data_IF_093803131169
#
_entry.id   IF_093803131169
#
_cell.length_a   1.000
_cell.length_b   1.000
_cell.length_c   1.000
_cell.angle_alpha   90.00
_cell.angle_beta   90.00
_cell.angle_gamma   90.00
#
_symmetry.space_group_name_H-M   'P 1'
#
loop_
_entity.id
_entity.type
_entity.pdbx_description
1 polymer ?
#
# COMPACT_ATOMS: atom_id res chain seq x y z
N UNK A 1 6.59 28.19 7.54
CA UNK A 1 5.49 28.26 8.63
C UNK A 1 6.43 28.00 10.11
N UNK A 2 5.66 28.47 10.82
CA UNK A 2 6.32 28.65 12.05
C UNK A 2 5.83 27.34 12.93
N UNK A 3 6.83 26.68 13.78
CA UNK A 3 6.42 25.45 14.70
C UNK A 3 4.72 25.08 15.08
N UNK A 4 4.18 26.41 15.50
CA UNK A 4 3.16 26.43 15.58
C UNK A 4 1.65 25.83 14.94
N UNK A 5 1.97 26.60 13.63
CA UNK A 5 1.16 26.36 11.97
C UNK A 5 1.38 24.55 11.87
N UNK A 6 2.73 24.20 12.06
CA UNK A 6 3.11 22.70 11.76
C UNK A 6 2.49 21.74 12.21
N UNK A 7 2.13 22.00 13.66
CA UNK A 7 1.68 21.40 14.62
C UNK A 7 0.22 20.79 14.27
N UNK A 8 -0.11 22.77 13.91
CA UNK A 8 -1.78 22.64 13.78
C UNK A 8 -2.17 21.95 12.39
N UNK A 9 -1.20 21.83 11.54
CA UNK A 9 -1.42 21.22 10.59
C UNK A 9 -1.39 19.62 10.58
N UNK A 10 -0.68 18.78 11.35
CA UNK A 10 -0.10 17.48 12.01
C UNK A 10 -1.70 17.10 12.29
N UNK A 11 -2.21 18.30 13.66
CA UNK A 11 -3.64 18.19 14.53
C UNK A 11 -4.69 17.97 13.58
N UNK A 12 -4.69 18.39 12.04
CA UNK A 12 -5.74 18.69 11.19
C UNK A 12 -5.74 17.49 10.74
N UNK A 13 -4.81 17.11 9.88
CA UNK A 13 -4.73 15.41 9.47
C UNK A 13 -5.18 14.65 10.55
N UNK A 14 -5.01 14.58 11.43
CA UNK A 14 -5.37 13.63 12.57
C UNK A 14 -6.88 13.15 13.19
N UNK A 15 -7.41 15.15 12.88
CA UNK A 15 -8.77 15.50 13.20
C UNK A 15 -10.15 15.00 12.12
N UNK A 16 -9.23 14.89 10.82
CA UNK A 16 -9.86 14.38 9.40
C UNK A 16 -10.27 13.14 10.00
N UNK A 17 -9.76 12.05 10.72
CA UNK A 17 -9.74 10.78 11.02
C UNK A 17 -11.27 10.72 12.19
N UNK A 18 -11.15 12.10 13.40
CA UNK A 18 -12.09 11.61 14.32
C UNK A 18 -13.58 11.06 14.29
N UNK A 19 -13.98 11.38 13.04
CA UNK A 19 -15.79 11.38 12.87
C UNK A 19 -16.29 10.28 12.70
N UNK A 20 -15.22 9.22 12.73
CA UNK A 20 -15.33 7.82 12.55
C UNK A 20 -15.71 7.00 14.40
N UNK A 21 -15.23 7.82 15.32
CA UNK A 21 -15.11 7.64 16.87
C UNK A 21 -16.15 8.09 17.26
N UNK A 22 -16.85 7.89 18.51
CA UNK A 22 -17.71 8.92 19.46
C UNK A 22 -16.65 9.79 20.08
N UNK A 23 -17.57 10.80 20.46
CA UNK A 23 -15.91 12.15 21.09
C UNK A 23 -14.79 11.43 22.10
N UNK A 24 -15.56 10.21 23.15
CA UNK A 24 -14.80 10.09 23.81
C UNK A 24 -13.39 9.41 23.08
N UNK A 25 -13.81 8.09 22.32
CA UNK A 25 -12.97 7.69 21.57
C UNK A 25 -12.00 8.83 21.01
N UNK A 26 -12.47 9.06 20.41
CA UNK A 26 -11.51 10.50 19.41
C UNK A 26 -10.32 11.29 20.26
N UNK A 27 -11.18 11.52 21.54
CA UNK A 27 -9.93 11.68 22.32
C UNK A 27 -8.88 10.92 22.62
N UNK A 28 -9.01 9.58 22.87
CA UNK A 28 -8.43 8.77 22.93
C UNK A 28 -7.08 8.43 21.67
N UNK A 29 -7.63 8.26 20.21
CA UNK A 29 -7.36 8.38 19.36
C UNK A 29 -6.31 9.21 19.34
N UNK A 30 -6.70 10.31 19.00
CA UNK A 30 -5.26 12.04 19.11
C UNK A 30 -4.38 11.47 19.70
N UNK A 31 -4.26 11.06 21.56
CA UNK A 31 -3.03 10.64 22.32
C UNK A 31 -2.76 9.55 21.74
N UNK A 32 -3.35 8.69 21.73
CA UNK A 32 -2.78 7.09 20.42
C UNK A 32 -1.71 7.31 19.82
N UNK A 33 -2.42 8.32 18.85
CA UNK A 33 -1.44 8.73 17.46
C UNK A 33 -0.22 9.46 18.06
N UNK A 34 -0.30 10.90 19.09
CA UNK A 34 0.67 11.47 19.76
C UNK A 34 1.73 10.43 20.56
N UNK A 35 1.63 9.44 21.14
CA UNK A 35 2.40 8.54 21.82
C UNK A 35 2.87 7.62 20.85
N UNK A 36 2.39 7.17 19.79
CA UNK A 36 2.60 5.86 19.09
C UNK A 36 3.81 6.88 18.05
N UNK A 37 4.06 8.25 17.31
CA UNK A 37 4.59 8.48 16.64
C UNK A 37 5.73 8.91 17.67
N UNK A 38 5.88 9.52 18.73
CA UNK A 38 7.10 9.86 19.55
C UNK A 38 7.32 8.55 20.52
N UNK A 39 6.82 7.47 20.16
CA UNK A 39 7.19 5.99 20.95
C UNK A 39 8.82 5.62 20.15
N UNK A 40 9.62 5.22 20.70
CA UNK A 40 10.58 4.63 19.95
C UNK A 40 10.66 3.24 20.94
N UNK A 41 11.00 2.02 20.12
CA UNK A 41 10.76 0.63 20.48
C UNK A 41 9.17 0.09 20.24
N UNK A 42 9.21 -1.14 21.07
CA UNK A 42 8.05 -2.06 20.85
C UNK A 42 6.66 -1.01 20.61
N UNK A 43 5.63 -1.24 19.90
CA UNK A 43 4.81 -0.53 20.34
C UNK A 43 3.53 -1.18 21.04
N UNK A 44 3.64 -1.11 22.36
CA UNK A 44 2.18 -1.53 23.22
C UNK A 44 1.76 -0.51 23.69
N UNK A 45 0.70 -0.68 23.85
CA UNK A 45 -0.05 0.20 24.88
C UNK A 45 0.62 0.73 26.00
N UNK A 46 0.93 0.37 26.58
CA UNK A 46 1.92 0.83 27.90
C UNK A 46 2.85 1.67 27.11
N UNK A 47 3.51 0.94 26.55
CA UNK A 47 4.82 1.96 26.23
C UNK A 47 4.61 3.36 25.59
N UNK A 48 2.87 3.51 24.46
CA UNK A 48 2.40 4.73 24.43
C UNK A 48 2.06 5.91 25.76
N UNK A 49 1.76 4.64 26.27
CA UNK A 49 0.89 5.69 27.59
C UNK A 49 2.37 6.51 27.87
N UNK A 50 3.25 5.60 28.35
CA UNK A 50 4.40 5.80 29.28
C UNK A 50 4.81 7.20 28.17
N UNK A 51 5.21 7.01 26.97
CA UNK A 51 5.65 8.41 26.29
C UNK A 51 4.23 9.80 26.14
N UNK A 52 3.12 9.87 26.69
CA UNK A 52 1.82 10.87 26.60
C UNK A 52 2.60 11.55 28.27
N UNK A 53 2.86 10.66 29.00
CA UNK A 53 3.37 11.04 30.50
C UNK A 53 2.02 12.11 30.47
N UNK A 54 2.14 13.41 31.57
CA UNK A 54 1.03 14.06 31.57
C UNK A 54 -0.13 14.72 30.27
N UNK A 55 0.37 14.04 29.48
CA UNK A 55 -1.07 14.58 28.83
C UNK A 55 -1.77 13.29 28.44
N UNK A 56 -1.33 12.11 29.28
CA UNK A 56 -2.77 10.88 29.57
C UNK A 56 -3.25 11.71 30.55
N UNK A 57 -4.52 11.56 30.19
CA UNK A 57 -5.36 12.29 30.88
C UNK A 57 -6.53 11.54 31.25
N UNK A 58 -6.50 9.75 31.41
CA UNK A 58 -7.24 8.96 31.64
C UNK A 58 -6.07 7.61 32.29
N UNK A 59 -6.72 7.04 33.03
CA UNK A 59 -6.03 5.50 33.42
C UNK A 59 -5.56 4.57 31.95
N UNK A 60 -4.73 3.99 32.20
CA UNK A 60 -4.10 3.16 31.29
C UNK A 60 -4.81 1.93 30.21
N UNK A 61 -5.71 1.59 31.01
CA UNK A 61 -6.95 0.83 30.55
C UNK A 61 -7.72 1.25 29.90
N UNK A 62 -8.23 2.36 29.37
CA UNK A 62 -9.02 3.28 28.80
C UNK A 62 -7.98 2.81 27.10
N UNK A 63 -6.80 3.23 27.11
CA UNK A 63 -6.29 2.86 25.71
C UNK A 63 -6.48 1.41 25.47
N UNK A 64 -6.47 0.48 26.43
CA UNK A 64 -6.26 -0.58 25.86
C UNK A 64 -7.72 -0.91 24.93
N UNK A 65 -8.59 -0.45 26.00
CA UNK A 65 -10.52 -0.49 25.75
C UNK A 65 -10.33 0.30 24.76
N UNK A 66 -9.47 0.92 23.88
CA UNK A 66 -9.59 1.51 22.50
C UNK A 66 -10.01 0.76 21.71
N UNK A 67 -8.96 -0.51 21.43
CA UNK A 67 -8.80 -1.49 20.86
C UNK A 67 -9.33 -2.56 20.86
N UNK A 68 -10.42 -3.23 22.06
CA UNK A 68 -10.77 -4.22 22.33
C UNK A 68 -12.46 -4.07 22.46
N UNK A 69 -12.93 -2.62 23.00
CA UNK A 69 -14.03 -2.35 23.54
C UNK A 69 -14.80 -1.20 22.41
N UNK A 70 -13.87 0.05 22.59
CA UNK A 70 -14.80 1.09 21.41
C UNK A 70 -15.34 0.70 19.98
N UNK A 71 -16.51 1.65 19.85
CA UNK A 71 -17.22 1.46 18.39
C UNK A 71 -16.86 1.65 17.33
N UNK A 72 -15.96 0.94 17.05
CA UNK A 72 -14.74 1.84 15.53
C UNK A 72 -14.68 0.13 14.69
N UNK A 73 -14.00 0.65 13.27
CA UNK A 73 -14.30 -0.96 12.71
C UNK A 73 -12.61 -0.27 11.62
N UNK A 74 -11.63 -1.17 11.24
CA UNK A 74 -11.20 -1.07 10.34
C UNK A 74 -11.31 -0.49 9.37
N UNK A 75 -12.25 -0.64 8.51
CA UNK A 75 -12.88 -0.86 7.29
C UNK A 75 -13.38 0.81 7.13
N UNK A 76 -13.84 1.45 8.32
CA UNK A 76 -14.62 2.94 8.67
C UNK A 76 -13.53 3.68 9.13
N UNK A 77 -12.48 3.25 9.27
CA UNK A 77 -10.80 4.04 9.37
C UNK A 77 -9.82 4.36 8.39
N UNK A 78 -10.15 2.85 7.88
CA UNK A 78 -9.52 2.99 5.77
C UNK A 78 -10.42 3.36 5.28
N UNK A 79 -11.74 3.82 5.21
CA UNK A 79 -13.00 4.52 4.39
C UNK A 79 -12.42 5.93 4.75
N UNK A 80 -12.19 6.04 5.76
CA UNK A 80 -11.91 7.92 6.43
C UNK A 80 -10.35 8.31 5.83
N UNK A 81 -9.76 7.37 5.82
CA UNK A 81 -8.12 7.49 5.50
C UNK A 81 -8.15 8.06 3.85
N UNK A 82 -8.98 7.04 3.17
CA UNK A 82 -9.10 7.16 1.56
C UNK A 82 -10.18 8.47 0.70
N UNK A 83 -11.10 8.68 1.85
CA UNK A 83 -11.93 9.75 1.50
C UNK A 83 -11.35 11.32 1.92
N UNK A 84 -10.57 11.35 3.21
CA UNK A 84 -10.45 12.65 3.79
C UNK A 84 -8.74 12.90 3.66
N UNK A 85 -7.75 12.10 3.69
CA UNK A 85 -6.37 12.34 3.92
C UNK A 85 -6.28 11.60 2.42
N UNK A 86 -6.60 10.94 1.54
CA UNK A 86 -5.67 10.07 0.36
C UNK A 86 -6.43 11.04 -1.11
N UNK A 87 -7.69 10.93 -0.89
CA UNK A 87 -8.75 12.07 -2.19
C UNK A 87 -7.95 13.24 -2.59
N UNK A 88 -8.02 13.88 -1.41
CA UNK A 88 -7.12 15.22 -1.63
C UNK A 88 -6.08 15.23 -2.50
N UNK A 89 -5.00 14.44 -1.83
CA UNK A 89 -3.93 14.59 -2.77
C UNK A 89 -3.79 13.99 -4.46
N UNK A 90 -4.96 12.92 -4.42
CA UNK A 90 -5.49 12.48 -5.35
C UNK A 90 -5.62 13.54 -6.84
N UNK A 91 -6.77 14.17 -5.83
CA UNK A 91 -7.10 15.46 -6.88
C UNK A 91 -6.11 16.34 -7.37
N UNK A 92 -4.67 16.88 -5.76
CA UNK A 92 -4.00 18.20 -6.47
C UNK A 92 -2.89 17.19 -7.03
N UNK A 93 -2.35 15.65 -7.55
CA UNK A 93 -1.73 15.00 -8.52
C UNK A 93 -2.39 15.59 -9.86
N UNK A 94 -3.18 15.77 -10.21
CA UNK A 94 -3.90 16.51 -10.97
C UNK A 94 -3.74 15.69 -12.16
N UNK A 95 -3.59 14.21 -12.18
CA UNK A 95 -3.38 12.73 -12.89
C UNK A 95 -4.52 12.11 -13.52
N UNK A 96 -4.89 12.40 -14.32
CA UNK A 96 -6.31 12.24 -15.03
C UNK A 96 -6.02 10.95 -15.94
N UNK A 97 -7.07 9.75 -16.21
CA UNK A 97 -7.14 9.02 -16.79
C UNK A 97 -6.77 9.33 -17.98
N UNK A 98 -6.72 8.60 -19.22
CA UNK A 98 -6.58 9.11 -20.91
C UNK A 98 -7.94 9.09 -21.69
N UNK A 99 -8.58 7.79 -20.96
CA UNK A 99 -9.23 7.24 -21.30
C UNK A 99 -11.17 7.60 -21.04
N UNK A 100 -11.06 8.19 -19.97
CA UNK A 100 -12.38 8.53 -18.98
C UNK A 100 -12.04 10.35 -18.57
N UNK A 101 -10.55 10.66 -18.53
CA UNK A 101 -10.73 12.01 -17.83
C UNK A 101 -11.30 12.60 -16.60
N UNK A 102 -10.91 11.50 -16.07
CA UNK A 102 -11.25 10.96 -14.30
C UNK A 102 -9.79 11.00 -13.60
N UNK A 103 -10.13 11.55 -12.61
CA UNK A 103 -8.38 11.80 -11.33
C UNK A 103 -8.62 10.13 -11.22
N UNK A 104 -6.76 9.55 -11.22
CA UNK A 104 -5.87 8.62 -11.09
C UNK A 104 -5.93 8.40 -9.36
N UNK A 105 -6.44 7.11 -9.29
CA UNK A 105 -5.56 6.48 -8.12
C UNK A 105 -4.60 5.14 -8.53
N UNK A 106 -3.43 4.78 -8.87
CA UNK A 106 -2.74 3.70 -8.95
C UNK A 106 -2.51 2.79 -7.02
N UNK A 107 -3.28 1.95 -7.47
CA UNK A 107 -3.18 0.77 -5.82
C UNK A 107 -2.66 -0.13 -6.78
N UNK A 108 -1.70 -0.19 -5.35
CA UNK A 108 -0.76 -1.61 -5.21
C UNK A 108 -1.52 -2.61 -4.08
N UNK A 109 -1.50 -3.63 -4.69
CA UNK A 109 -1.76 -4.75 -3.70
C UNK A 109 -0.82 -5.95 -3.34
N UNK A 110 -0.29 -5.78 -1.54
CA UNK A 110 0.45 -7.37 -1.54
C UNK A 110 0.34 -7.71 -0.45
N UNK A 111 0.52 -9.10 -0.06
CA UNK A 111 0.44 -9.33 1.32
C UNK A 111 1.66 -9.68 2.46
N UNK A 112 2.19 -9.35 3.33
CA UNK A 112 2.80 -9.83 4.40
C UNK A 112 2.31 -10.65 5.31
N UNK A 113 3.01 -11.21 5.78
CA UNK A 113 3.21 -11.87 6.99
C UNK A 113 4.02 -11.60 8.45
N UNK A 114 3.71 -11.41 9.81
CA UNK A 114 3.84 -10.64 10.59
C UNK A 114 3.91 -11.87 11.58
N UNK A 115 5.20 -12.77 12.19
CA UNK A 115 5.80 -13.14 13.49
C UNK A 115 5.31 -13.35 14.68
N UNK A 116 4.63 -13.79 15.24
CA UNK A 116 3.76 -13.60 16.40
C UNK A 116 4.47 -14.64 17.82
N UNK A 117 3.77 -13.90 18.70
CA UNK A 117 4.44 -15.13 20.07
C UNK A 117 3.13 -15.41 20.66
N UNK A 118 2.97 -16.87 21.22
CA UNK A 118 2.12 -17.41 22.30
C UNK A 118 0.86 -17.98 21.01
N UNK A 119 0.40 -19.47 21.85
CA UNK A 119 -0.67 -19.97 21.30
C UNK A 119 -1.87 -19.17 20.91
N UNK A 120 -2.68 -18.73 21.76
CA UNK A 120 -3.93 -17.74 22.26
C UNK A 120 -3.92 -16.45 21.24
N UNK A 121 -2.98 -16.13 20.59
CA UNK A 121 -3.01 -15.27 19.74
C UNK A 121 -3.83 -15.81 18.61
N UNK A 122 -5.07 -14.86 18.84
CA UNK A 122 -6.54 -15.32 17.96
C UNK A 122 -5.77 -14.51 16.35
N UNK A 123 -6.64 -15.46 15.54
CA UNK A 123 -6.05 -15.46 14.07
C UNK A 123 -4.98 -15.81 13.55
N UNK A 124 -3.41 -15.90 14.32
CA UNK A 124 -2.17 -16.74 14.00
C UNK A 124 -2.58 -17.91 13.55
N UNK A 125 -1.40 -18.55 12.68
CA UNK A 125 -1.39 -19.61 12.20
C UNK A 125 0.10 -20.17 11.65
N UNK A 126 0.33 -20.81 10.89
CA UNK A 126 1.82 -21.24 10.59
C UNK A 126 1.52 -20.94 9.12
N UNK A 127 1.89 -20.34 8.64
CA UNK A 127 2.78 -19.47 7.36
C UNK A 127 3.82 -19.62 6.79
N UNK A 128 3.93 -19.74 5.35
CA UNK A 128 5.23 -19.54 4.83
C UNK A 128 5.97 -18.63 4.67
N UNK A 129 7.08 -18.37 5.38
CA UNK A 129 7.80 -17.10 5.04
C UNK A 129 8.43 -17.08 3.65
N UNK A 130 8.19 -16.37 2.83
CA UNK A 130 8.44 -16.12 1.58
C UNK A 130 10.15 -15.80 1.28
N UNK A 131 9.92 -14.82 2.18
CA UNK A 131 11.63 -13.79 2.56
C UNK A 131 13.13 -15.01 2.68
N UNK A 132 12.21 -16.00 3.70
CA UNK A 132 13.36 -16.71 4.11
C UNK A 132 13.72 -18.06 3.40
N UNK A 133 12.73 -18.42 2.93
CA UNK A 133 12.67 -19.21 1.89
C UNK A 133 13.24 -19.41 0.74
N UNK A 134 12.98 -18.02 -0.06
CA UNK A 134 13.91 -17.70 -1.13
C UNK A 134 15.59 -17.39 -1.12
N UNK A 135 15.99 -17.34 0.27
CA UNK A 135 17.48 -17.16 0.36
C UNK A 135 17.54 -18.58 1.35
N UNK A 136 16.51 -19.66 1.43
CA UNK A 136 17.17 -20.69 2.43
C UNK A 136 17.16 -21.79 1.27
N UNK A 137 18.76 -22.26 1.39
CA UNK A 137 19.28 -23.62 0.64
C UNK A 137 18.51 -24.79 1.63
N UNK A 138 17.67 -24.82 2.40
CA UNK A 138 17.31 -25.74 3.20
C UNK A 138 15.37 -25.96 3.07
N UNK A 139 14.90 -25.85 2.34
CA UNK A 139 13.67 -25.44 1.77
C UNK A 139 12.91 -24.67 2.50
N UNK A 140 11.58 -25.32 2.23
CA UNK A 140 10.25 -23.99 2.81
C UNK A 140 10.28 -23.89 4.04
N UNK A 141 10.51 -22.22 4.64
CA UNK A 141 10.70 -22.41 6.22
C UNK A 141 8.99 -21.85 6.40
N UNK A 142 8.51 -22.30 7.21
CA UNK A 142 7.33 -21.44 8.28
C UNK A 142 7.49 -21.33 9.35
N UNK A 143 6.41 -19.99 9.56
CA UNK A 143 6.74 -19.54 11.02
C UNK A 143 5.08 -19.75 11.40
N UNK A 144 4.85 -18.64 13.14
CA UNK A 144 4.00 -18.57 13.60
C UNK A 144 3.45 -17.27 13.63
N UNK A 145 2.28 -17.23 12.43
CA UNK A 145 2.46 -15.50 12.21
C UNK A 145 1.31 -15.21 12.30
N UNK A 146 0.20 -13.65 11.67
CA UNK A 146 -0.12 -13.30 11.21
C UNK A 146 -0.18 -13.16 9.16
N UNK A 147 -1.32 -13.05 8.75
CA UNK A 147 -0.97 -12.71 7.25
C UNK A 147 -1.94 -11.84 6.74
N UNK A 148 -1.18 -10.83 6.26
CA UNK A 148 -1.74 -9.44 6.32
C UNK A 148 -2.15 -9.28 4.83
N UNK A 149 -3.24 -9.04 3.88
CA UNK A 149 -3.31 -8.13 2.72
C UNK A 149 -3.46 -7.02 2.86
N UNK A 150 -2.31 -6.24 2.10
CA UNK A 150 -2.10 -4.70 2.27
C UNK A 150 -2.79 -4.09 0.87
N UNK A 151 -3.46 -2.86 0.37
CA UNK A 151 -3.49 -2.08 -0.40
C UNK A 151 -2.77 -0.60 -0.09
N UNK A 152 -1.89 -0.16 -0.86
CA UNK A 152 -1.36 0.97 -1.02
C UNK A 152 -1.91 2.23 -1.62
N UNK A 153 -1.99 2.97 -2.10
CA UNK A 153 -2.64 3.88 -3.00
C UNK A 153 -0.89 4.84 -2.99
N UNK A 154 -1.14 5.33 -4.62
CA UNK A 154 0.33 6.10 -5.07
C UNK A 154 0.03 6.90 -5.31
N UNK A 155 0.71 8.32 -4.80
CA UNK A 155 -0.07 9.40 -5.45
C UNK A 155 1.41 10.30 -5.80
N UNK A 156 1.13 10.53 -7.22
CA UNK A 156 2.51 11.95 -7.41
C UNK A 156 1.94 13.34 -7.41
N UNK A 157 2.75 14.25 -6.75
CA UNK A 157 2.76 15.63 -6.39
C UNK A 157 2.80 16.04 -7.24
N UNK A 158 2.83 17.48 -8.16
CA UNK A 158 3.20 18.18 -8.78
C UNK A 158 4.57 19.00 -8.41
N UNK A 159 4.21 19.07 -7.09
CA UNK A 159 5.51 19.62 -6.05
C UNK A 159 6.89 19.29 -5.68
N UNK A 160 6.15 17.48 -6.03
CA UNK A 160 7.21 16.34 -5.85
C UNK A 160 7.50 15.55 -7.17
N UNK A 161 8.09 15.84 -7.92
CA UNK A 161 8.05 15.50 -9.82
C UNK A 161 8.89 13.86 -9.29
N UNK A 162 9.63 14.07 -8.47
CA UNK A 162 10.48 13.09 -8.16
C UNK A 162 10.04 11.69 -7.13
N UNK A 163 9.02 12.08 -6.49
CA UNK A 163 8.65 11.65 -5.40
C UNK A 163 7.36 10.23 -5.71
N UNK A 164 7.23 9.45 -5.48
CA UNK A 164 6.34 8.51 -5.97
C UNK A 164 5.61 8.65 -3.82
N UNK A 165 4.88 8.79 -3.50
CA UNK A 165 3.99 8.93 -2.22
C UNK A 165 3.13 7.43 -1.97
N UNK A 166 3.72 6.21 -2.02
CA UNK A 166 2.87 5.53 -1.42
C UNK A 166 2.38 5.42 0.34
N UNK A 167 1.25 4.97 0.04
CA UNK A 167 0.37 5.64 0.86
C UNK A 167 -0.47 4.16 1.48
N UNK A 168 -0.33 3.59 2.41
CA UNK A 168 -1.09 2.09 2.75
C UNK A 168 -2.21 2.75 3.57
N UNK A 169 -3.42 2.01 2.68
CA UNK A 169 -4.46 2.38 2.62
C UNK A 169 -5.60 1.65 3.57
N UNK A 170 -5.84 0.32 3.10
CA UNK A 170 -6.69 -0.36 3.28
C UNK A 170 -5.94 -1.94 3.45
N UNK A 171 -6.50 -2.63 4.65
CA UNK A 171 -5.53 -3.55 5.30
C UNK A 171 -6.85 -5.04 5.72
N UNK A 172 -6.80 -6.22 5.29
CA UNK A 172 -7.06 -6.97 5.64
C UNK A 172 -6.21 -8.35 6.42
N UNK A 173 -6.82 -8.87 7.22
CA UNK A 173 -6.12 -10.09 8.30
C UNK A 173 -6.88 -11.08 7.37
N UNK A 174 -6.20 -12.07 7.00
CA UNK A 174 -6.29 -13.36 6.31
C UNK A 174 -6.62 -14.19 7.71
N UNK A 175 -7.29 -15.36 7.69
CA UNK A 175 -7.69 -16.14 8.57
C UNK A 175 -8.04 -17.73 7.95
N UNK A 176 -7.24 -18.26 8.24
CA UNK A 176 -6.93 -19.89 7.53
C UNK A 176 -8.71 -20.32 7.46
N UNK A 177 -8.86 -21.23 7.19
CA UNK A 177 -10.03 -22.24 7.15
C UNK A 177 -10.58 -22.75 8.45
N UNK A 178 -9.06 -23.48 9.45
CA UNK A 178 -9.26 -23.54 10.11
C UNK A 178 -9.72 -22.89 11.63
N UNK A 179 -10.03 -21.21 11.46
CA UNK A 179 -10.04 -20.22 11.82
C UNK A 179 -11.31 -20.22 11.91
N UNK A 180 -12.03 -20.23 11.13
CA UNK A 180 -13.54 -19.67 10.63
C UNK A 180 -14.68 -20.86 11.54
N UNK A 181 -15.42 -20.61 11.94
CA UNK A 181 -16.52 -21.33 12.61
C UNK A 181 -17.54 -21.99 11.53
N UNK A 182 -17.54 -21.55 10.70
CA UNK A 182 -18.61 -22.23 9.60
C UNK A 182 -17.21 -21.99 8.29
N UNK A 183 -17.58 -22.66 6.94
CA UNK A 183 -17.60 -22.55 5.82
C UNK A 183 -17.70 -21.09 5.10
N UNK A 184 -18.49 -20.56 5.19
CA UNK A 184 -19.00 -19.73 4.71
C UNK A 184 -18.40 -18.19 5.52
N UNK A 185 -17.56 -18.11 6.11
CA UNK A 185 -16.97 -17.54 6.69
C UNK A 185 -15.78 -17.13 6.19
N UNK A 186 -15.43 -18.48 5.73
CA UNK A 186 -13.93 -18.43 5.08
C UNK A 186 -13.75 -17.40 3.98
N UNK A 187 -12.79 -16.81 3.95
CA UNK A 187 -12.35 -16.11 2.47
C UNK A 187 -10.79 -16.35 2.16
N UNK A 188 -10.73 -16.77 0.94
CA UNK A 188 -9.01 -17.06 0.50
C UNK A 188 -8.64 -15.41 0.57
N UNK A 189 -7.51 -15.59 0.30
CA UNK A 189 -6.70 -14.33 -0.41
C UNK A 189 -7.44 -13.20 -1.19
N UNK A 190 -7.69 -14.01 -2.62
CA UNK A 190 -8.59 -13.74 -3.65
C UNK A 190 -9.28 -12.64 -3.45
N UNK A 191 -10.12 -13.48 -2.97
CA UNK A 191 -11.83 -13.17 -2.59
C UNK A 191 -11.60 -11.58 -1.25
N UNK A 192 -10.56 -11.57 -0.55
CA UNK A 192 -10.45 -10.56 0.23
C UNK A 192 -9.87 -9.54 -0.46
N UNK A 193 -9.05 -9.49 -1.43
CA UNK A 193 -8.44 -8.81 -2.30
C UNK A 193 -9.08 -7.88 -2.93
N UNK A 194 -10.15 -8.66 -3.94
CA UNK A 194 -11.58 -8.72 -4.60
C UNK A 194 -12.09 -7.72 -3.95
N UNK A 195 -12.49 -7.98 -2.35
CA UNK A 195 -13.30 -7.03 -1.71
C UNK A 195 -12.79 -5.90 -1.13
N UNK A 196 -11.56 -5.91 -1.11
CA UNK A 196 -10.59 -4.62 -0.94
C UNK A 196 -10.59 -3.66 -2.03
N UNK A 197 -10.34 -4.35 -3.12
CA UNK A 197 -10.96 -3.16 -4.54
C UNK A 197 -11.83 -2.59 -4.61
N UNK A 198 -12.64 -3.37 -4.32
CA UNK A 198 -14.25 -3.12 -4.56
C UNK A 198 -14.83 -1.94 -3.31
N UNK A 199 -14.26 -2.15 -2.19
CA UNK A 199 -14.56 -1.23 -0.81
C UNK A 199 -13.36 0.14 -1.23
N UNK A 200 -12.48 -0.13 -1.65
CA UNK A 200 -11.62 1.18 -2.45
C UNK A 200 -12.22 2.04 -3.68
N UNK A 201 -12.65 1.06 -4.69
CA UNK A 201 -13.42 1.96 -5.73
C UNK A 201 -14.73 2.76 -5.23
N UNK A 202 -15.38 2.02 -4.26
CA UNK A 202 -16.64 2.89 -3.10
C UNK A 202 -15.91 3.81 -2.68
N UNK A 203 -15.16 3.54 -1.62
CA UNK A 203 -14.53 5.02 -0.68
C UNK A 203 -14.33 5.97 -1.65
N UNK A 204 -13.71 6.01 -3.00
CA UNK A 204 -13.08 6.91 -3.81
C UNK A 204 -14.04 7.20 -5.46
N UNK A 205 -15.07 7.69 -5.24
CA UNK A 205 -16.18 8.19 -6.10
C UNK A 205 -15.79 8.62 -7.29
N UNK A 206 -16.04 8.31 -8.67
CA UNK A 206 -15.36 9.15 -9.33
C UNK A 206 -14.10 9.19 -10.33
N UNK A 207 -13.24 8.23 -9.22
CA UNK A 207 -11.53 7.92 -9.39
C UNK A 207 -11.94 7.04 -10.42
N UNK A 208 -10.91 6.69 -11.64
CA UNK A 208 -10.40 5.81 -11.92
C UNK A 208 -8.91 4.62 -10.98
N UNK A 209 -9.59 3.44 -10.90
CA UNK A 209 -9.06 2.62 -9.80
C UNK A 209 -8.29 1.83 -10.89
N UNK A 210 -6.55 2.02 -10.16
CA UNK A 210 -5.58 1.32 -11.68
C UNK A 210 -4.98 0.24 -10.47
N UNK A 211 -5.24 -0.96 -10.63
CA UNK A 211 -4.74 -1.72 -9.51
C UNK A 211 -3.65 -2.46 -10.22
N UNK A 212 -2.45 -2.72 -9.77
CA UNK A 212 -1.23 -3.87 -9.68
C UNK A 212 -0.99 -4.77 -8.89
N UNK A 213 -1.31 -5.54 -8.84
CA UNK A 213 -1.06 -7.36 -8.04
C UNK A 213 -0.16 -8.28 -8.56
N UNK A 214 0.04 -8.97 -7.65
CA UNK A 214 1.39 -9.85 -7.76
C UNK A 214 0.57 -11.25 -8.68
N UNK A 215 1.07 -12.18 -9.32
CA UNK A 215 0.51 -13.28 -9.85
C UNK A 215 -0.83 -13.98 -9.14
N UNK A 216 -0.60 -14.14 -7.89
CA UNK A 216 -1.66 -14.64 -7.11
C UNK A 216 -2.89 -14.37 -7.03
N UNK A 217 -3.01 -12.95 -7.07
CA UNK A 217 -4.22 -12.52 -7.32
C UNK A 217 -4.79 -12.37 -9.07
N UNK A 218 -4.22 -12.89 -9.62
CA UNK A 218 -4.49 -13.15 -11.08
C UNK A 218 -5.19 -14.13 -11.12
N UNK A 219 -6.73 -13.87 -10.65
CA UNK A 219 -7.39 -15.31 -10.29
C UNK A 219 -9.40 -14.76 -10.82
N UNK A 220 -10.27 -15.56 -10.98
CA UNK A 220 -11.41 -15.33 -11.62
C UNK A 220 -11.85 -14.40 -10.02
N UNK A 221 -12.03 -14.70 -9.10
CA UNK A 221 -12.39 -14.12 -8.18
C UNK A 221 -12.39 -12.24 -7.88
N UNK A 222 -11.14 -12.49 -8.10
CA UNK A 222 -11.06 -11.09 -8.47
C UNK A 222 -11.27 -10.08 -9.65
N UNK A 223 -10.24 -11.12 -10.67
CA UNK A 223 -10.75 -9.98 -12.20
C UNK A 223 -11.99 -9.61 -12.70
N UNK A 224 -13.17 -11.11 -12.45
CA UNK A 224 -14.50 -11.17 -13.24
C UNK A 224 -15.66 -9.91 -12.21
N UNK A 225 -15.04 -10.06 -10.56
CA UNK A 225 -16.15 -8.44 -10.11
C UNK A 225 -15.47 -7.25 -9.75
N UNK A 226 -15.14 -6.96 -10.64
CA UNK A 226 -14.16 -5.78 -10.77
C UNK A 226 -15.20 -4.71 -11.26
N UNK A 227 -15.41 -3.55 -10.46
CA UNK A 227 -15.94 -2.06 -11.20
C UNK A 227 -15.63 -1.58 -12.17
N UNK A 228 -16.40 -1.23 -12.86
CA UNK A 228 -16.34 -0.56 -14.14
C UNK A 228 -15.30 0.49 -14.30
N UNK A 229 -15.14 1.44 -12.95
CA UNK A 229 -13.80 1.94 -12.86
C UNK A 229 -12.71 1.83 -12.35
N UNK A 230 -12.56 0.07 -12.26
CA UNK A 230 -11.34 -0.36 -12.03
C UNK A 230 -10.77 -1.34 -12.94
N UNK A 231 -9.32 -0.95 -13.53
CA UNK A 231 -8.39 -1.99 -14.13
C UNK A 231 -7.48 -1.84 -13.39
N UNK A 232 -7.13 -3.54 -13.66
CA UNK A 232 -6.19 -4.33 -13.12
C UNK A 232 -4.86 -5.01 -14.35
N UNK A 233 -4.07 -4.37 -13.66
CA UNK A 233 -2.47 -5.39 -14.37
C UNK A 233 -2.06 -6.01 -13.46
N UNK A 234 -1.48 -7.09 -13.85
CA UNK A 234 -1.06 -8.53 -13.04
C UNK A 234 0.04 -9.69 -13.98
N UNK A 235 0.65 -10.28 -13.38
CA UNK A 235 1.26 -11.56 -13.98
C UNK A 235 0.35 -12.68 -14.45
N UNK A 236 0.40 -12.56 -15.76
CA UNK A 236 -0.24 -13.95 -16.73
C UNK A 236 0.67 -15.05 -16.13
N UNK A 237 -0.04 -16.03 -16.04
CA UNK A 237 0.90 -17.90 -15.78
C UNK A 237 1.38 -17.65 -17.48
N UNK A 238 3.25 -18.12 -17.58
CA UNK A 238 3.28 -18.46 -19.03
C UNK A 238 2.46 -19.75 -19.51
N UNK A 239 1.78 -20.40 -18.81
CA UNK A 239 1.79 -21.49 -19.50
C UNK A 239 0.02 -21.46 -19.48
N UNK A 240 -0.70 -20.01 -19.35
CA UNK A 240 -2.01 -19.83 -19.58
C UNK A 240 -2.59 -20.29 -21.04
N UNK A 241 -3.93 -20.35 -21.32
CA UNK A 241 -4.28 -21.31 -22.17
C UNK A 241 -5.01 -19.44 -22.91
N UNK A 242 -4.64 -19.23 -23.40
CA UNK A 242 -5.23 -17.85 -24.38
C UNK A 242 -5.93 -17.94 -25.69
N UNK A 243 -6.79 -17.12 -26.36
CA UNK A 243 -7.35 -17.65 -27.30
C UNK A 243 -7.62 -16.06 -28.16
N UNK A 244 -7.64 -15.70 -29.45
CA UNK A 244 -7.94 -14.85 -30.17
C UNK A 244 -9.50 -14.21 -29.99
N UNK A 245 -9.69 -12.91 -30.33
CA UNK A 245 -11.36 -12.56 -29.84
C UNK A 245 -11.45 -13.56 -30.81
N UNK A 246 -13.15 -13.21 -30.83
CA UNK A 246 -14.24 -14.23 -31.28
C UNK A 246 -14.55 -13.06 -33.06
N UNK A 247 -14.58 -13.87 -34.05
CA UNK A 247 -14.78 -13.59 -35.15
C UNK A 247 -16.02 -12.70 -35.57
N UNK A 248 -15.49 -11.84 -35.84
CA UNK A 248 -17.24 -10.82 -35.87
C UNK A 248 -18.35 -11.09 -37.01
N UNK A 249 -19.55 -11.37 -36.53
CA UNK A 249 -20.36 -11.96 -36.79
C UNK A 249 -20.61 -11.76 -38.64
N UNK A 250 -20.09 -12.51 -39.90
CA UNK A 250 -20.92 -11.49 -41.12
C UNK A 250 -22.26 -12.04 -41.65
N UNK A 251 -22.77 -11.21 -42.23
CA UNK A 251 -23.72 -10.91 -42.70
C UNK A 251 -24.69 -12.46 -42.86
N UNK A 252 -24.12 -13.47 -43.30
CA UNK A 252 -24.46 -14.09 -44.25
C UNK A 252 -24.22 -15.42 -42.79
N UNK A 253 -24.15 -15.31 -41.81
CA UNK A 253 -23.71 -16.49 -40.85
C UNK A 253 -25.01 -17.35 -40.63
N UNK A 254 -25.01 -18.55 -40.77
CA UNK A 254 -26.09 -19.45 -40.33
C UNK A 254 -26.69 -18.98 -38.43
N UNK A 255 -28.06 -19.85 -38.56
CA UNK A 255 -28.60 -19.23 -36.85
C UNK A 255 -27.17 -20.37 -36.09
N UNK A 256 -27.17 -20.04 -34.74
CA UNK A 256 -26.69 -20.78 -33.77
C UNK A 256 -25.98 -19.27 -32.80
N UNK A 257 -25.47 -19.87 -31.45
CA UNK A 257 -24.84 -18.92 -30.68
C UNK A 257 -23.76 -18.74 -30.92
N UNK A 258 -23.43 -17.11 -30.60
CA UNK A 258 -22.69 -16.56 -30.81
C UNK A 258 -20.95 -17.18 -30.18
N UNK A 259 -20.05 -17.71 -31.09
CA UNK A 259 -18.92 -17.89 -30.14
C UNK A 259 -18.32 -17.08 -29.00
N UNK A 260 -17.74 -17.27 -28.04
CA UNK A 260 -17.32 -16.26 -27.06
C UNK A 260 -16.04 -16.24 -26.97
N UNK A 261 -15.67 -16.94 -27.90
CA UNK A 261 -13.84 -17.07 -28.15
C UNK A 261 -13.40 -17.39 -29.27
N UNK A 262 -12.16 -16.94 -30.26
CA UNK A 262 -11.93 -17.21 -31.64
C UNK A 262 -10.76 -19.07 -31.11
N UNK A 263 -9.58 -18.75 -32.03
CA UNK A 263 -8.85 -20.17 -31.95
C UNK A 263 -7.80 -20.17 -31.02
N UNK A 264 -7.59 -20.91 -29.62
CA UNK A 264 -6.54 -21.19 -28.97
C UNK A 264 -5.58 -20.99 -30.16
N UNK A 265 -4.67 -19.96 -29.17
CA UNK A 265 -3.06 -18.92 -29.51
C UNK A 265 -2.34 -20.15 -28.91
N UNK A 266 -1.09 -20.59 -29.31
CA UNK A 266 0.34 -20.57 -28.17
C UNK A 266 -0.05 -20.32 -27.03
N UNK A 267 0.68 -20.73 -26.04
CA UNK A 267 0.59 -20.23 -24.09
C UNK A 267 1.96 -19.31 -24.32
N UNK A 268 1.92 -18.00 -23.49
CA UNK A 268 2.59 -16.63 -23.65
C UNK A 268 4.01 -17.68 -23.55
N UNK A 269 4.71 -18.15 -23.04
CA UNK A 269 6.20 -18.88 -22.50
C UNK A 269 6.52 -19.61 -24.21
N UNK A 270 5.40 -19.92 -25.19
CA UNK A 270 5.88 -20.81 -26.38
C UNK A 270 5.53 -19.51 -27.47
N UNK A 271 4.93 -18.16 -27.43
CA UNK A 271 4.94 -17.03 -28.11
C UNK A 271 6.28 -16.29 -27.63
N UNK A 272 6.88 -16.32 -26.65
CA UNK A 272 8.35 -15.56 -26.33
C UNK A 272 9.24 -15.96 -26.88
N UNK A 273 9.22 -17.49 -27.21
CA UNK A 273 10.20 -18.49 -27.40
C UNK A 273 10.13 -18.43 -29.24
N UNK A 274 9.13 -18.22 -30.15
CA UNK A 274 9.44 -18.87 -31.46
C UNK A 274 8.80 -17.54 -31.95
N UNK A 275 8.81 -16.60 -30.92
CA UNK A 275 7.78 -14.58 -32.11
C UNK A 275 9.02 -14.24 -32.16
N UNK A 276 10.10 -13.68 -33.38
CA UNK A 276 10.85 -13.43 -33.90
C UNK A 276 10.67 -11.75 -33.83
N UNK A 277 9.17 -11.31 -34.19
CA UNK A 277 8.96 -10.18 -35.15
C UNK A 277 8.04 -9.55 -34.24
N UNK A 278 7.59 -7.91 -33.92
CA UNK A 278 6.85 -7.52 -33.15
C UNK A 278 7.34 -6.77 -32.04
N UNK A 279 8.65 -7.00 -31.95
CA UNK A 279 9.22 -6.56 -30.60
C UNK A 279 9.40 -5.09 -30.48
N UNK A 280 8.85 -4.32 -29.57
CA UNK A 280 9.27 -2.87 -29.15
C UNK A 280 10.08 -2.89 -28.21
N UNK A 281 11.26 -1.59 -28.94
CA UNK A 281 12.50 -1.43 -27.14
C UNK A 281 11.31 -0.29 -26.76
N UNK A 282 11.83 -0.42 -25.10
CA UNK A 282 10.74 0.56 -24.09
C UNK A 282 12.37 0.90 -23.15
N UNK A 283 11.52 2.09 -22.23
CA UNK A 283 12.46 2.35 -21.59
C UNK A 283 11.54 2.56 -20.06
N UNK A 284 11.74 1.97 -19.07
CA UNK A 284 10.90 1.88 -18.07
C UNK A 284 11.33 2.23 -16.67
N UNK A 285 11.28 2.58 -15.45
CA UNK A 285 11.29 2.79 -14.40
C UNK A 285 11.70 1.51 -13.03
N UNK A 286 12.47 0.47 -12.96
CA UNK A 286 12.31 -1.08 -12.10
C UNK A 286 13.23 0.09 -11.15
N UNK A 287 12.34 0.04 -9.66
CA UNK A 287 13.16 -0.10 -8.41
C UNK A 287 13.91 1.62 -8.19
N UNK A 288 13.34 1.98 -8.82
CA UNK A 288 14.97 3.67 -8.98
C UNK A 288 15.52 3.82 -10.04
N UNK A 289 15.69 2.60 -11.16
CA UNK A 289 16.61 2.61 -12.44
C UNK A 289 16.06 2.35 -13.38
N UNK A 290 16.34 3.66 -14.53
CA UNK A 290 15.88 3.29 -15.59
C UNK A 290 16.57 1.64 -16.64
N UNK A 291 15.92 1.10 -17.20
CA UNK A 291 16.01 -0.22 -17.66
C UNK A 291 15.33 -0.10 -18.94
N UNK A 292 16.25 -0.71 -19.74
CA UNK A 292 15.69 -1.12 -20.85
C UNK A 292 14.71 -2.60 -21.64
N UNK A 293 13.96 -2.32 -21.49
CA UNK A 293 13.21 -4.20 -22.33
C UNK A 293 12.64 -4.04 -23.65
N UNK A 294 12.33 -5.25 -23.99
CA UNK A 294 12.18 -5.34 -24.97
C UNK A 294 10.32 -5.96 -24.60
N UNK A 295 9.42 -5.20 -25.11
CA UNK A 295 8.14 -5.94 -25.13
C UNK A 295 7.59 -6.33 -26.41
N UNK A 296 6.86 -7.29 -26.11
CA UNK A 296 5.47 -7.89 -27.31
C UNK A 296 4.05 -7.87 -26.86
N UNK A 297 3.32 -6.94 -27.19
CA UNK A 297 2.05 -6.94 -26.60
C UNK A 297 1.03 -7.71 -27.47
N UNK A 298 0.01 -8.20 -27.07
CA UNK A 298 -1.09 -9.33 -27.63
C UNK A 298 -2.52 -8.59 -27.04
N UNK A 299 -3.35 -8.51 -27.67
CA UNK A 299 -4.73 -8.43 -27.69
C UNK A 299 -5.37 -9.89 -27.91
N UNK A 300 -6.34 -10.26 -26.62
CA UNK A 300 -6.11 -11.82 -26.74
C UNK A 300 -7.46 -12.06 -25.42
N UNK A 301 -7.97 -12.81 -25.38
CA UNK A 301 -9.12 -13.48 -24.68
C UNK A 301 -8.44 -14.57 -23.52
N UNK A 302 -7.96 -14.25 -22.22
CA UNK A 302 -7.95 -15.10 -21.57
C UNK A 302 -9.12 -15.64 -20.28
N UNK A 303 -9.93 -16.52 -21.07
CA UNK A 303 -11.23 -16.52 -20.66
C UNK A 303 -11.27 -17.71 -19.80
N UNK A 304 -10.60 -18.30 -19.15
CA UNK A 304 -10.68 -19.07 -18.08
C UNK A 304 -10.54 -17.80 -16.73
N UNK A 305 -10.15 -17.00 -16.96
CA UNK A 305 -10.13 -15.96 -16.22
C UNK A 305 -10.90 -14.73 -16.04
N UNK A 306 -10.69 -14.03 -16.94
CA UNK A 306 -11.41 -12.51 -17.74
C UNK A 306 -13.15 -12.72 -18.32
N UNK A 307 -13.29 -14.15 -18.63
CA UNK A 307 -14.36 -14.12 -19.18
C UNK A 307 -14.19 -14.01 -21.03
N UNK A 308 -15.03 -12.87 -21.73
CA UNK A 308 -14.81 -12.94 -22.73
C UNK A 308 -14.74 -11.24 -22.79
N UNK A 309 -14.15 -11.04 -21.43
CA UNK A 309 -13.73 -9.63 -21.63
C UNK A 309 -11.84 -9.55 -22.30
N UNK A 310 -12.23 -8.69 -23.43
CA UNK A 310 -10.53 -8.97 -24.18
C UNK A 310 -9.46 -8.37 -22.93
N UNK A 311 -7.91 -8.74 -23.04
CA UNK A 311 -6.78 -7.98 -22.64
C UNK A 311 -5.94 -7.45 -23.32
N UNK A 312 -5.16 -6.71 -22.65
CA UNK A 312 -3.23 -6.68 -23.11
C UNK A 312 -2.67 -7.38 -22.82
N UNK A 313 -2.25 -8.20 -22.86
CA UNK A 313 -0.88 -9.67 -23.03
C UNK A 313 0.62 -8.82 -23.06
N UNK A 314 1.15 -8.44 -22.28
CA UNK A 314 2.45 -8.04 -22.72
C UNK A 314 3.25 -9.10 -21.85
N UNK A 315 4.35 -9.53 -23.04
CA UNK A 315 6.05 -10.46 -22.92
C UNK A 315 6.49 -9.45 -22.59
N UNK A 316 7.58 -9.24 -21.56
CA UNK A 316 9.12 -8.61 -21.45
C UNK A 316 10.18 -8.95 -21.36
N UNK A 317 11.03 -8.77 -22.44
CA UNK A 317 12.36 -9.47 -22.55
C UNK A 317 13.22 -8.38 -22.12
N UNK A 318 13.99 -8.86 -21.10
CA UNK A 318 15.73 -8.76 -21.13
C UNK A 318 16.45 -8.15 -22.10
N UNK A 319 16.96 -7.16 -22.95
CA UNK A 319 17.61 -7.68 -23.92
C UNK A 319 19.43 -7.64 -23.95
N UNK A 320 19.79 -7.74 -22.61
CA UNK A 320 20.36 -8.61 -21.83
C UNK A 320 20.91 -9.67 -21.82
N UNK A 321 19.71 -10.61 -21.60
CA UNK A 321 19.45 -11.79 -21.46
C UNK A 321 19.50 -12.24 -20.11
N UNK A 322 20.24 -11.61 -19.16
CA UNK A 322 20.23 -11.49 -17.45
C UNK A 322 18.69 -12.06 -17.11
N UNK A 323 17.84 -11.53 -17.23
CA UNK A 323 16.47 -11.61 -16.42
C UNK A 323 15.74 -12.82 -17.07
N UNK A 324 14.95 -13.07 -16.84
CA UNK A 324 14.34 -14.53 -17.38
C UNK A 324 12.65 -13.37 -17.99
N UNK A 325 11.96 -13.90 -18.87
CA UNK A 325 11.07 -13.12 -19.66
C UNK A 325 10.07 -13.33 -18.62
N UNK A 326 9.00 -11.72 -18.72
CA UNK A 326 7.87 -11.74 -17.77
C UNK A 326 7.16 -11.58 -18.45
N UNK A 327 5.62 -12.09 -18.05
CA UNK A 327 4.67 -11.87 -18.82
C UNK A 327 3.63 -10.98 -17.60
N UNK A 328 3.00 -10.30 -18.13
CA UNK A 328 1.81 -9.18 -17.58
C UNK A 328 0.50 -9.38 -18.55
N UNK A 329 -0.27 -8.96 -17.67
CA UNK A 329 -1.71 -8.15 -18.62
C UNK A 329 -2.12 -7.09 -18.02
N UNK A 330 -3.13 -6.52 -18.81
CA UNK A 330 -4.28 -5.40 -18.42
C UNK A 330 -5.48 -5.82 -19.06
N UNK A 331 -6.66 -5.63 -17.43
CA UNK A 331 -8.35 -6.20 -17.90
C UNK A 331 -8.82 -4.88 -19.29
N UNK A 332 -7.81 -3.79 -19.27
CA UNK A 332 -7.78 -2.87 -20.24
C UNK A 332 -7.34 -3.17 -21.35
N UNK A 333 -7.31 -3.29 -22.83
CA UNK A 333 -6.82 -3.63 -23.65
C UNK A 333 -6.24 -2.67 -24.73
N UNK A 334 -6.77 -1.40 -24.31
CA UNK A 334 -6.17 -0.01 -24.51
C UNK A 334 -5.32 0.39 -23.97
N UNK A 335 -4.73 0.12 -22.88
CA UNK A 335 -3.62 0.51 -22.47
C UNK A 335 -1.70 0.52 -23.06
N UNK A 336 -1.38 1.04 -23.46
CA UNK A 336 0.01 1.04 -24.05
C UNK A 336 0.54 -0.24 -23.25
N UNK A 337 1.51 -0.95 -23.97
CA UNK A 337 2.54 -1.70 -23.04
C UNK A 337 3.30 -1.58 -22.50
N UNK A 338 4.50 -0.34 -22.74
CA UNK A 338 5.19 0.53 -21.73
C UNK A 338 4.52 1.01 -20.53
N UNK A 339 3.18 1.54 -20.74
CA UNK A 339 2.51 1.73 -19.09
C UNK A 339 1.93 0.45 -18.43
N UNK A 340 1.69 -0.17 -19.25
CA UNK A 340 1.39 -1.79 -18.10
C UNK A 340 2.54 -2.51 -17.66
N UNK A 341 4.13 -2.39 -18.24
CA UNK A 341 4.50 -2.81 -17.82
C UNK A 341 5.75 -2.05 -16.62
N UNK A 342 5.39 -0.76 -16.39
CA UNK A 342 5.82 0.45 -15.60
C UNK A 342 4.63 0.54 -14.27
N UNK A 343 3.22 0.32 -14.37
CA UNK A 343 2.59 0.21 -13.68
C UNK A 343 2.99 -1.05 -13.07
N UNK A 344 3.54 -2.20 -13.24
CA UNK A 344 3.32 -3.55 -12.87
C UNK A 344 4.94 -3.45 -11.72
N UNK A 345 5.67 -2.32 -12.35
CA UNK A 345 7.24 -2.52 -11.51
C UNK A 345 7.06 -1.10 -10.52
N UNK A 346 5.68 -0.19 -10.73
CA UNK A 346 5.55 0.52 -9.70
C UNK A 346 4.84 0.04 -8.41
N UNK A 347 4.46 -0.92 -8.37
CA UNK A 347 3.66 -2.44 -7.36
C UNK A 347 4.91 -2.57 -5.86
N UNK A 348 6.22 -2.21 -6.73
CA UNK A 348 7.37 -2.47 -5.62
C UNK A 348 7.06 -1.48 -4.30
N UNK A 349 6.23 -0.59 -4.47
CA UNK A 349 5.76 0.43 -3.53
C UNK A 349 5.84 0.39 -2.63
N UNK A 350 4.25 -0.56 -2.72
CA UNK A 350 3.69 -1.21 -1.32
C UNK A 350 4.46 -2.01 -0.62
N UNK A 351 5.82 -2.95 -0.98
CA UNK A 351 6.62 -3.62 -0.05
C UNK A 351 7.05 -2.83 0.43
N UNK A 352 8.28 -1.77 -0.59
CA UNK A 352 8.82 -0.24 0.66
C UNK A 352 7.70 -0.06 1.82
N UNK A 353 6.52 0.06 1.71
CA UNK A 353 5.54 0.68 2.89
C UNK A 353 5.35 0.06 3.86
N UNK A 354 5.16 -1.77 3.47
CA UNK A 354 5.05 -2.53 4.51
C UNK A 354 6.61 -2.74 5.40
N UNK A 355 7.34 -2.54 4.62
CA UNK A 355 8.80 -2.59 5.34
C UNK A 355 9.20 -1.01 6.37
N UNK A 356 8.87 -0.21 5.62
CA UNK A 356 8.89 1.38 6.79
C UNK A 356 7.20 1.11 7.74
N UNK A 357 6.99 0.11 7.76
CA UNK A 357 5.93 0.53 8.96
C UNK A 357 6.31 -1.26 9.48
N UNK A 358 7.14 -2.05 9.40
CA UNK A 358 7.87 -2.67 10.25
C UNK A 358 8.54 -2.38 10.81
N UNK A 359 10.16 -1.84 10.26
CA UNK A 359 10.62 -0.92 10.93
C UNK A 359 10.68 0.01 11.76
N UNK A 360 10.01 1.39 11.42
CA UNK A 360 10.08 2.05 11.95
C UNK A 360 8.47 2.56 12.77
N UNK A 361 7.56 2.02 12.77
CA UNK A 361 5.73 2.44 13.41
C UNK A 361 5.61 1.29 13.91
N UNK A 362 6.44 0.12 13.88
CA UNK A 362 6.48 -1.38 14.93
C UNK A 362 4.88 -2.34 14.41
N UNK A 363 4.88 -1.89 13.24
CA UNK A 363 3.88 -3.08 12.77
C UNK A 363 3.92 -4.13 13.11
N UNK A 364 5.06 -5.27 13.99
CA UNK A 364 5.34 -6.35 13.85
C UNK A 364 5.59 -6.31 15.11
N UNK A 365 5.87 -5.09 16.66
CA UNK A 365 5.86 -4.94 18.15
C UNK A 365 4.24 -5.06 18.26
N UNK A 366 3.53 -5.16 17.77
CA UNK A 366 2.20 -4.93 18.37
C UNK A 366 2.01 -6.19 19.51
N UNK A 367 1.05 -5.85 20.88
CA UNK A 367 0.95 -7.32 21.57
C UNK A 367 -0.83 -7.61 21.89
N UNK A 368 -1.59 -7.17 20.76
CA UNK A 368 -2.55 -7.62 20.73
C UNK A 368 -3.16 -8.89 20.58
N UNK A 369 -3.94 -9.47 21.62
CA UNK A 369 -3.84 -11.17 21.66
C UNK A 369 -5.96 -11.18 21.01
N UNK A 370 -6.68 -10.46 21.31
CA UNK A 370 -7.88 -10.92 20.99
C UNK A 370 -8.04 -10.30 19.42
N UNK A 371 -9.33 -10.98 18.90
CA UNK A 371 -9.50 -10.71 17.49
C UNK A 371 -9.98 -9.38 17.31
N UNK A 372 -10.20 -8.49 18.20
CA UNK A 372 -10.96 -7.34 17.85
C UNK A 372 -8.90 -6.39 18.03
N UNK A 373 -8.25 -6.51 18.67
CA UNK A 373 -7.28 -6.02 19.03
C UNK A 373 -6.31 -5.86 18.20
N UNK A 374 -5.99 -7.65 17.73
CA UNK A 374 -5.11 -7.96 16.66
C UNK A 374 -5.70 -7.49 15.08
N UNK A 375 -7.03 -6.64 14.79
CA UNK A 375 -7.59 -6.46 13.65
C UNK A 375 -7.42 -5.00 13.53
N UNK A 376 -7.12 -4.31 14.92
CA UNK A 376 -6.78 -2.80 15.20
C UNK A 376 -5.77 -2.60 15.28
N UNK A 377 -4.94 -3.02 15.99
CA UNK A 377 -3.33 -2.55 16.72
C UNK A 377 -2.47 -2.61 15.19
N UNK A 378 -2.16 -3.68 15.07
CA UNK A 378 -1.78 -3.80 13.43
C UNK A 378 -1.38 -3.08 12.54
N UNK A 379 -2.34 -2.99 12.04
CA UNK A 379 -2.91 -1.88 10.68
C UNK A 379 -2.66 -0.13 11.58
N UNK A 380 -2.97 0.26 12.45
CA UNK A 380 -2.67 1.64 12.52
C UNK A 380 -1.60 1.95 12.68
N UNK A 381 -0.39 1.30 12.71
CA UNK A 381 1.15 1.29 12.48
C UNK A 381 1.49 1.79 11.09
N UNK A 382 0.37 1.19 9.84
CA UNK A 382 0.31 1.59 8.15
C UNK A 382 -0.17 2.60 8.28
N UNK A 383 -1.80 3.24 9.26
CA UNK A 383 -2.26 4.36 8.94
C UNK A 383 -1.40 5.76 9.23
N UNK A 384 -0.57 5.50 10.41
CA UNK A 384 0.81 6.26 10.78
C UNK A 384 1.29 6.33 9.74
N UNK A 385 2.24 5.73 8.55
CA UNK A 385 2.69 6.24 7.65
C UNK A 385 2.07 6.68 6.60
N UNK A 386 1.04 6.82 6.88
CA UNK A 386 0.26 7.19 5.37
C UNK A 386 0.00 8.67 6.34
N UNK A 387 -0.52 9.23 7.13
CA UNK A 387 -0.44 10.12 7.84
C UNK A 387 0.79 11.39 7.63
N UNK A 388 1.93 10.52 8.27
CA UNK A 388 3.14 11.05 8.49
C UNK A 388 3.69 11.32 7.11
N UNK A 389 3.36 10.38 6.12
CA UNK A 389 3.72 11.04 4.67
C UNK A 389 2.76 12.00 4.08
N UNK A 390 1.65 12.36 4.23
CA UNK A 390 0.48 13.08 4.14
C UNK A 390 1.08 14.67 4.61
N UNK A 391 1.35 14.73 5.85
CA UNK A 391 1.72 15.78 6.43
C UNK A 391 2.97 16.26 5.70
N UNK A 392 3.82 15.57 6.03
CA UNK A 392 5.46 16.01 5.04
C UNK A 392 5.14 16.44 3.88
N UNK A 393 4.26 15.77 3.07
CA UNK A 393 3.90 16.45 1.64
C UNK A 393 3.77 17.90 1.75
N UNK A 394 2.81 18.16 2.38
CA UNK A 394 1.86 19.11 2.85
C UNK A 394 3.02 20.05 3.14
N UNK A 395 3.50 20.06 4.42
CA UNK A 395 4.48 21.13 5.09
C UNK A 395 5.78 21.20 4.51
N UNK A 396 6.51 20.14 3.90
CA UNK A 396 8.16 20.28 3.88
C UNK A 396 8.50 21.39 2.43
N UNK A 397 7.29 21.81 1.73
CA UNK A 397 7.49 22.78 0.44
C UNK A 397 7.36 24.30 1.32
N UNK A 398 6.43 24.64 1.80
CA UNK A 398 6.35 25.56 2.47
C UNK A 398 7.56 25.58 3.92
N UNK A 399 8.10 24.88 4.42
CA UNK A 399 9.02 24.76 4.99
C UNK A 399 10.39 24.14 5.65
N UNK A 400 11.74 24.76 4.46
CA UNK A 400 12.66 24.03 4.32
C UNK A 400 13.33 23.35 5.37
N UNK A 401 13.51 23.81 6.73
CA UNK A 401 13.53 23.31 7.63
C UNK A 401 13.39 21.73 7.82
N UNK A 402 12.47 21.14 7.45
CA UNK A 402 11.99 19.83 7.39
C UNK A 402 12.37 19.28 6.09
N UNK A 403 13.23 19.93 5.36
CA UNK A 403 14.01 18.84 4.45
C UNK A 403 15.75 18.18 4.83
N UNK A 404 15.51 16.84 4.85
CA UNK A 404 16.93 16.24 5.27
C UNK A 404 18.22 16.95 4.99
N UNK A 405 18.75 17.34 5.18
CA UNK A 405 20.59 18.03 5.68
C UNK A 405 20.91 16.66 5.10
N UNK A 406 21.91 17.51 4.42
CA UNK A 406 22.96 16.77 3.34
C UNK A 406 24.19 16.29 4.53
N UNK A 407 24.56 14.46 4.50
CA UNK A 407 25.22 14.09 5.84
C UNK A 407 26.33 13.93 4.98
N UNK A 408 27.57 14.16 5.19
CA UNK A 408 28.91 13.52 4.57
C UNK A 408 29.01 12.67 4.08
N UNK A 409 28.46 11.43 4.66
CA UNK A 409 28.42 9.97 3.81
C UNK A 409 27.01 9.55 3.04
N UNK A 410 26.26 10.90 3.01
CA UNK A 410 24.83 10.30 2.36
C UNK A 410 24.86 12.29 1.17
N UNK A 411 26.16 13.00 1.01
CA UNK A 411 26.33 13.68 0.30
C UNK A 411 25.16 13.93 -0.97
N UNK A 412 24.80 13.00 -1.96
CA UNK A 412 23.50 12.80 -2.68
C UNK A 412 22.40 12.46 -2.79
N UNK A 413 22.25 12.33 -1.58
CA UNK A 413 20.82 12.50 -1.32
C UNK A 413 20.19 13.25 -1.63
N UNK A 414 19.10 13.23 -2.34
CA UNK A 414 18.18 13.74 -2.99
C UNK A 414 16.32 14.05 -2.71
N UNK A 415 16.35 12.84 -2.08
CA UNK A 415 14.92 12.70 -1.73
C UNK A 415 14.66 12.53 -0.25
N UNK A 416 13.76 12.81 0.75
CA UNK A 416 13.39 12.80 2.00
C UNK A 416 12.90 11.35 1.97
N UNK A 417 13.41 10.58 2.69
CA UNK A 417 13.07 9.03 3.11
C UNK A 417 12.20 9.13 4.30
N UNK A 418 11.33 7.60 4.32
CA UNK A 418 10.68 7.98 5.45
C UNK A 418 10.56 8.22 6.82
N UNK A 419 12.24 8.09 7.31
CA UNK A 419 12.68 8.38 8.12
C UNK A 419 12.71 9.34 8.66
N UNK A 420 12.98 10.38 7.49
CA UNK A 420 13.77 11.97 7.64
C UNK A 420 12.33 12.79 8.00
N UNK A 421 11.09 12.20 7.21
CA UNK A 421 10.02 12.56 7.75
C UNK A 421 9.58 12.15 9.16
N UNK A 422 9.42 10.90 9.38
CA UNK A 422 9.23 10.58 10.76
C UNK A 422 9.65 11.18 12.17
N UNK A 423 11.59 11.88 11.79
CA UNK A 423 12.51 12.72 12.30
C UNK A 423 11.90 14.12 12.69
N UNK A 424 11.98 14.34 11.05
CA UNK A 424 11.16 16.15 11.60
C UNK A 424 10.11 16.00 12.55
N UNK A 425 9.12 15.46 12.00
CA UNK A 425 7.46 15.48 12.86
C UNK A 425 8.00 14.97 14.66
N UNK A 426 8.76 14.44 14.48
CA UNK A 426 9.13 13.94 15.90
C UNK A 426 10.12 15.17 16.43
N UNK A 427 10.32 15.40 16.24
CA UNK A 427 11.51 16.83 16.31
C UNK A 427 10.36 17.89 16.96
N UNK A 428 10.12 18.56 15.89
CA UNK A 428 8.43 19.25 16.22
C UNK A 428 7.90 18.97 17.22
N UNK A 429 7.08 17.56 17.25
CA UNK A 429 6.05 16.98 18.26
C UNK A 429 6.78 17.01 19.88
N UNK A 430 7.86 16.85 19.86
CA UNK A 430 9.07 17.14 21.41
C UNK A 430 9.05 18.66 21.32
N UNK A 431 9.59 19.14 20.87
CA UNK A 431 10.20 20.86 20.89
C UNK A 431 8.56 21.65 20.99
N UNK A 432 7.66 21.30 20.26
CA UNK A 432 5.88 22.12 21.18
C UNK A 432 5.51 21.61 22.22
N UNK A 433 5.89 20.08 22.63
CA UNK A 433 5.87 19.66 24.01
C UNK A 433 6.36 20.50 25.41
N UNK A 434 8.35 20.03 24.83
CA UNK A 434 8.95 21.07 25.66
C UNK A 434 8.64 22.80 26.26
N UNK A 435 7.96 23.17 25.09
CA UNK A 435 7.82 24.52 25.13
C UNK A 435 6.79 25.12 24.29
N UNK A 436 5.46 24.65 24.39
CA UNK A 436 4.17 25.42 23.92
C UNK A 436 4.28 27.31 23.93
N UNK A 437 4.82 27.36 25.20
CA UNK A 437 4.42 29.06 25.22
C UNK A 437 6.24 29.45 25.49
N UNK A 438 6.95 29.27 25.69
CA UNK A 438 8.38 29.46 26.43
C UNK A 438 9.13 30.26 25.27
N UNK A 439 9.95 31.54 25.12
CA UNK A 439 10.54 31.86 24.46
C UNK A 439 11.88 31.22 25.03
N UNK A 440 12.85 30.28 24.89
CA UNK A 440 14.41 29.85 25.36
C UNK A 440 15.41 30.67 24.62
N UNK A 441 16.20 31.25 25.76
CA UNK A 441 17.72 31.22 25.57
C UNK A 441 18.40 30.61 24.44
N UNK A 442 19.69 31.25 23.42
CA UNK A 442 19.64 30.59 22.65
C UNK A 442 20.88 29.14 22.94
N UNK A 443 21.08 29.13 23.94
CA UNK A 443 21.73 28.22 24.50
C UNK A 443 20.73 26.83 25.11
N UNK A 444 19.69 27.13 25.37
CA UNK A 444 18.75 26.33 25.64
C UNK A 444 17.76 25.57 24.13
N UNK A 445 17.69 26.49 23.47
CA UNK A 445 17.60 25.89 21.84
C UNK A 445 18.68 24.81 21.43
N UNK A 446 20.00 24.70 21.44
CA UNK A 446 20.90 24.59 21.00
C UNK A 446 20.87 23.42 21.73
N UNK A 447 20.27 22.83 23.26
CA UNK A 447 20.66 21.89 24.08
C UNK A 447 19.15 21.37 23.76
N UNK A 448 18.15 21.49 23.37
CA UNK A 448 16.99 20.70 22.97
C UNK A 448 17.17 20.31 21.96
N UNK A 449 17.62 21.01 20.65
CA UNK A 449 18.55 20.28 19.96
C UNK A 449 19.45 19.41 19.23
N UNK A 450 20.08 19.58 20.21
CA UNK A 450 20.95 18.46 20.18
C UNK A 450 20.26 16.93 20.96
N UNK A 451 19.75 17.14 22.20
CA UNK A 451 19.00 16.18 23.10
C UNK A 451 18.05 15.49 22.03
N UNK A 452 17.37 16.66 21.06
CA UNK A 452 16.55 16.05 20.09
C UNK A 452 17.14 14.87 18.58
N UNK A 453 19.14 15.44 19.07
CA UNK A 453 19.12 14.63 17.74
C UNK A 453 19.46 13.10 18.55
N UNK A 454 20.43 13.19 19.67
CA UNK A 454 20.86 12.38 20.45
C UNK A 454 19.24 11.44 20.38
N UNK A 455 18.10 11.55 20.65
CA UNK A 455 16.91 10.95 20.94
C UNK A 455 16.27 10.17 19.58
N UNK A 456 16.29 11.10 18.42
CA UNK A 456 15.52 10.86 17.21
C UNK A 456 16.24 11.03 15.67
N UNK A 457 17.62 11.26 15.77
CA UNK A 457 18.28 10.23 15.02
C UNK A 457 18.67 8.50 14.77
N UNK A 458 17.83 7.89 13.47
CA UNK A 458 17.64 6.63 13.68
C UNK A 458 18.87 6.24 13.14
#
# INVERSE_FOLDING_TARGET
>A
MDAISLVSAWNTIVLQLCYIFTEPSARIWRQIVLGWVLRRGPMTVTGIFRCLGNLADRHWTVYEKFFYRAAWSLKDLSAALLARVIYPMILESGVLDEFTGKPVADMAIDDTTVGRCGRHVAHAGWFKDASVSASSHKGTVIHWAHNWIVGAITVRLPRWPMIRWVLPAVFTLYRKRSDCKTQDMFRSHQELAGEMIQATAQALPGVQLRVSADGQYAKRQVVQPLPQNVNLVSRIRRDAAIYELPAKRTPKAKRGRKPKKGKRLPCPRKIAAYRKKGWEEITVCKQGYQVQRLVLGITCLWYHVCGDVPIRMVIVRDPAGKERDDFFFCTDARVPDAKIVQRYYDRWGVEESILESKQYMGFESTRGWCSKTVNRQAPLAMVLVTLVKAWYARCAIAEPSLLPETMPWYAHKRHPSFVDMLFALRKLLWQHRISPNLRFSARVRELIETVSYGLFAA
#
